data_IF_202776443668
#
_entry.id   IF_202776443668
#
_cell.length_a   1.000
_cell.length_b   1.000
_cell.length_c   1.000
_cell.angle_alpha   90.00
_cell.angle_beta   90.00
_cell.angle_gamma   90.00
#
_symmetry.space_group_name_H-M   'P 1'
#
loop_
_entity.id
_entity.type
_entity.pdbx_description
1 polymer ?
#
# COMPACT_ATOMS: atom_id res chain seq x y z
N UNK A 1 4.99 28.16 64.87
CA UNK A 1 4.44 29.23 64.17
C UNK A 1 4.07 28.40 62.91
N UNK A 2 2.96 28.06 62.77
CA UNK A 2 2.27 27.35 61.63
C UNK A 2 2.51 28.12 60.04
N UNK A 3 2.21 27.44 59.31
CA UNK A 3 1.87 27.36 57.89
C UNK A 3 3.30 26.84 56.77
N UNK A 4 2.75 25.35 56.27
CA UNK A 4 2.65 24.95 55.44
C UNK A 4 1.76 24.71 53.74
N UNK A 5 1.52 25.84 53.40
CA UNK A 5 0.44 25.05 52.49
C UNK A 5 1.11 24.44 51.45
N UNK A 6 -0.11 23.42 51.13
CA UNK A 6 -0.35 23.02 49.98
C UNK A 6 -1.39 23.21 48.64
N UNK A 7 -0.24 23.74 47.85
CA UNK A 7 -1.38 23.82 46.45
C UNK A 7 -1.99 22.46 45.90
N UNK A 8 -3.29 22.06 46.24
CA UNK A 8 -3.32 20.96 45.18
C UNK A 8 -3.62 21.20 43.42
N UNK A 9 -2.23 21.27 42.58
CA UNK A 9 -2.91 21.61 41.60
C UNK A 9 -3.79 20.37 40.86
N UNK A 10 -5.19 20.35 40.75
CA UNK A 10 -6.08 19.70 40.10
C UNK A 10 -5.96 19.99 38.43
N UNK A 11 -4.82 18.84 37.96
CA UNK A 11 -4.94 19.07 36.43
C UNK A 11 -6.11 18.51 35.44
N UNK A 12 -6.66 19.89 34.60
CA UNK A 12 -7.86 19.01 33.87
C UNK A 12 -7.53 17.56 33.16
N UNK A 13 -7.83 16.88 32.66
CA UNK A 13 -7.95 15.68 31.77
C UNK A 13 -8.98 16.22 31.10
N UNK A 14 -7.82 16.84 29.67
CA UNK A 14 -8.17 16.55 28.66
C UNK A 14 -8.85 15.56 27.97
N UNK A 15 -10.25 15.14 27.77
CA UNK A 15 -10.41 14.02 27.15
C UNK A 15 -10.34 14.13 26.04
N UNK A 16 -9.40 13.97 25.54
CA UNK A 16 -8.86 13.25 23.61
C UNK A 16 -9.68 12.64 23.05
N UNK A 17 -10.25 13.57 22.19
CA UNK A 17 -11.89 12.78 21.32
C UNK A 17 -10.87 11.02 20.43
N UNK A 18 -11.45 10.13 20.91
CA UNK A 18 -11.66 8.91 20.39
C UNK A 18 -11.86 9.22 18.74
N UNK A 19 -11.60 10.00 18.01
CA UNK A 19 -11.88 9.76 16.46
C UNK A 19 -11.05 8.84 16.29
N UNK A 20 -11.79 7.65 15.68
CA UNK A 20 -11.44 6.16 15.14
C UNK A 20 -10.02 6.61 14.11
N UNK A 21 -8.74 5.03 14.76
CA UNK A 21 -7.32 5.11 14.20
C UNK A 21 -8.10 5.10 12.43
N UNK A 22 -8.26 5.68 11.96
CA UNK A 22 -8.19 5.47 10.45
C UNK A 22 -6.73 4.94 10.19
N UNK A 23 -6.66 3.71 9.43
CA UNK A 23 -5.13 3.33 9.12
C UNK A 23 -4.29 3.97 8.19
N UNK A 24 -4.02 5.28 8.89
CA UNK A 24 -3.30 5.96 8.71
C UNK A 24 -1.41 5.64 8.47
N UNK A 25 -0.84 4.73 7.50
CA UNK A 25 0.66 4.38 7.39
C UNK A 25 0.71 5.64 7.86
N UNK A 26 2.08 4.86 8.74
CA UNK A 26 3.36 5.99 9.05
C UNK A 26 3.96 7.12 7.00
N UNK A 27 3.44 6.42 5.90
CA UNK A 27 3.63 6.54 4.93
C UNK A 27 2.37 6.52 4.24
N UNK A 28 1.38 7.71 3.69
CA UNK A 28 0.88 7.56 2.97
C UNK A 28 1.16 8.35 1.75
N UNK A 29 1.07 7.11 0.33
CA UNK A 29 1.50 7.88 -0.74
C UNK A 29 1.19 8.78 -1.19
N UNK A 30 -0.13 9.32 -1.06
CA UNK A 30 -0.65 10.39 -1.68
C UNK A 30 0.45 11.80 -0.73
N UNK A 31 0.80 11.89 0.18
CA UNK A 31 1.78 12.76 0.81
C UNK A 31 3.34 12.51 0.04
N UNK A 32 3.51 11.56 -0.83
CA UNK A 32 4.34 11.35 -1.53
C UNK A 32 3.99 11.74 -3.54
N UNK A 33 3.24 12.47 -3.64
CA UNK A 33 2.59 12.59 -5.00
C UNK A 33 1.72 12.15 -5.50
N UNK A 34 1.19 10.43 -5.29
CA UNK A 34 0.23 9.29 -5.67
C UNK A 34 -1.20 10.18 -5.26
N UNK A 35 -1.60 10.60 -6.84
CA UNK A 35 -2.84 10.51 -7.21
C UNK A 35 -4.78 9.26 -7.09
N UNK A 36 -4.26 8.37 -7.30
CA UNK A 36 -4.91 7.48 -7.21
C UNK A 36 -6.23 7.60 -7.76
N UNK A 37 -6.33 8.23 -9.11
CA UNK A 37 -7.15 8.71 -9.93
C UNK A 37 -7.20 7.41 -11.56
N UNK A 38 -6.32 6.53 -11.42
CA UNK A 38 -6.53 5.44 -12.31
C UNK A 38 -5.86 6.21 -13.49
N UNK A 39 -5.48 7.35 -13.71
CA UNK A 39 -4.89 7.88 -14.79
C UNK A 39 -3.19 8.11 -14.98
N UNK A 40 -2.97 9.17 -14.08
CA UNK A 40 -1.37 9.39 -14.01
C UNK A 40 -0.55 8.37 -13.44
N UNK A 41 0.40 8.27 -13.32
CA UNK A 41 1.33 7.23 -13.53
C UNK A 41 1.90 7.40 -12.14
N UNK A 42 1.27 6.63 -11.02
CA UNK A 42 2.07 6.57 -9.82
C UNK A 42 2.71 6.04 -9.03
N UNK A 43 3.36 5.36 -10.21
CA UNK A 43 4.47 4.30 -9.97
C UNK A 43 5.60 5.08 -8.98
N UNK A 44 6.24 6.52 -9.37
CA UNK A 44 6.91 6.66 -8.66
C UNK A 44 6.86 7.69 -7.44
N UNK A 45 5.91 7.93 -7.13
CA UNK A 45 5.15 8.32 -5.87
C UNK A 45 5.25 6.98 -4.53
N UNK A 46 4.73 6.07 -5.25
CA UNK A 46 4.65 5.11 -4.73
C UNK A 46 6.12 4.25 -3.87
N UNK A 47 7.35 4.15 -4.57
CA UNK A 47 8.53 3.94 -4.92
C UNK A 47 8.91 5.44 -3.95
N UNK A 48 8.73 6.50 -3.88
CA UNK A 48 9.23 7.45 -2.97
C UNK A 48 8.66 7.16 -1.37
N UNK A 49 7.55 6.40 -1.27
CA UNK A 49 6.62 6.03 0.15
C UNK A 49 7.76 4.59 0.88
N UNK A 50 7.99 4.16 -0.52
CA UNK A 50 8.76 2.59 0.21
C UNK A 50 9.95 2.52 0.54
N UNK A 51 11.00 3.84 -0.02
CA UNK A 51 12.53 4.16 0.15
C UNK A 51 12.02 4.93 1.01
N UNK A 52 11.51 6.06 1.46
CA UNK A 52 11.40 6.32 2.93
C UNK A 52 11.11 5.87 4.02
N UNK A 53 10.17 4.70 4.05
CA UNK A 53 9.75 4.17 5.04
C UNK A 53 10.89 2.63 5.20
N UNK A 54 12.08 2.17 4.32
CA UNK A 54 12.72 1.63 4.60
C UNK A 54 13.88 2.44 5.78
N UNK A 55 14.06 3.83 5.38
CA UNK A 55 15.02 4.06 6.55
C UNK A 55 14.31 3.94 7.90
N UNK A 56 13.08 3.42 8.30
CA UNK A 56 13.27 3.27 9.72
C UNK A 56 11.76 2.01 10.12
N UNK A 57 11.74 1.78 8.96
CA UNK A 57 11.05 0.32 9.03
C UNK A 57 9.32 1.42 8.86
N UNK A 58 8.44 0.40 8.17
CA UNK A 58 6.66 0.45 9.21
C UNK A 58 6.31 0.49 7.45
N UNK A 59 4.86 1.12 7.61
CA UNK A 59 4.52 1.26 6.95
C UNK A 59 3.90 2.47 6.09
N UNK A 60 4.04 1.51 4.33
CA UNK A 60 3.29 2.40 3.73
C UNK A 60 1.71 2.41 3.10
N UNK A 61 0.92 3.16 3.44
CA UNK A 61 -0.45 2.75 3.10
C UNK A 61 -1.00 3.71 1.74
N UNK A 62 -1.65 2.38 0.89
CA UNK A 62 -2.43 2.87 -0.04
C UNK A 62 -3.84 3.08 0.40
N UNK A 63 -4.38 4.82 0.43
CA UNK A 63 -5.44 5.27 0.50
C UNK A 63 -6.87 4.45 -0.40
N UNK A 64 -8.14 4.38 -0.15
CA UNK A 64 -8.85 3.79 -1.40
C UNK A 64 -8.81 4.71 -2.72
N UNK A 65 -8.57 3.85 -3.88
CA UNK A 65 -8.42 4.71 -5.00
C UNK A 65 -7.96 3.68 -6.13
N UNK A 66 -7.96 4.35 -7.38
CA UNK A 66 -6.80 3.05 -8.44
C UNK A 66 -5.68 3.92 -8.80
N UNK A 67 -4.37 3.29 -8.49
CA UNK A 67 -2.55 3.41 -8.54
C UNK A 67 -2.50 2.83 -10.10
N UNK A 68 -2.40 3.87 -11.00
CA UNK A 68 -1.93 3.21 -12.55
C UNK A 68 -0.52 2.87 -12.06
N UNK A 69 0.21 1.79 -12.39
CA UNK A 69 1.71 1.53 -12.20
C UNK A 69 2.04 0.71 -13.62
N UNK A 70 3.33 1.70 -13.88
CA UNK A 70 3.85 1.32 -15.14
C UNK A 70 5.26 0.72 -15.20
N UNK A 71 5.46 0.87 -14.15
CA UNK A 71 6.85 -0.06 -13.53
C UNK A 71 6.71 -1.25 -12.56
N UNK A 72 7.89 -1.60 -11.94
CA UNK A 72 7.84 -2.08 -10.83
C UNK A 72 8.18 -1.62 -9.42
N UNK A 73 7.88 -2.33 -8.19
CA UNK A 73 7.20 -1.73 -7.14
C UNK A 73 8.70 -3.04 -5.98
N UNK A 74 9.79 -1.89 -5.61
CA UNK A 74 10.78 -2.55 -5.01
C UNK A 74 10.52 -2.75 -3.34
N UNK A 75 10.02 -3.84 -2.61
CA UNK A 75 9.40 -3.55 -1.54
C UNK A 75 10.78 -3.86 -0.32
N UNK A 76 11.34 -2.67 0.13
CA UNK A 76 12.37 -2.59 0.95
C UNK A 76 12.44 -3.71 2.20
N UNK A 77 13.19 -4.53 2.86
CA UNK A 77 13.11 -5.12 3.83
C UNK A 77 12.85 -4.34 5.05
N UNK A 78 12.08 -5.01 5.54
CA UNK A 78 11.30 -4.13 6.90
C UNK A 78 9.97 -3.63 6.69
N UNK A 79 9.42 -3.37 5.52
CA UNK A 79 8.35 -2.21 4.98
C UNK A 79 7.26 -3.32 4.39
N UNK A 80 6.06 -2.95 5.05
CA UNK A 80 4.60 -3.57 4.82
C UNK A 80 4.18 -2.11 4.06
N UNK A 81 3.32 -3.16 3.14
CA UNK A 81 2.52 -1.92 2.22
C UNK A 81 0.84 -2.54 2.66
N UNK A 82 -0.18 -1.88 3.14
CA UNK A 82 -1.32 -1.57 2.98
C UNK A 82 -2.14 -1.27 2.44
N UNK A 83 -3.26 -1.12 1.58
CA UNK A 83 -4.04 -0.83 1.35
C UNK A 83 -5.67 -0.92 1.96
N UNK A 84 -6.56 -0.46 1.97
CA UNK A 84 -8.17 -0.31 2.31
C UNK A 84 -8.69 -1.71 1.11
N UNK A 85 -8.71 -2.49 1.66
CA UNK A 85 -9.16 -4.03 1.00
C UNK A 85 -10.82 -3.90 1.12
N UNK A 86 -11.32 -3.93 -0.45
CA UNK A 86 -12.59 -4.32 0.09
C UNK A 86 -12.92 -4.99 -1.31
N UNK A 87 -13.36 -6.65 -1.05
CA UNK A 87 -13.46 -7.71 -1.51
C UNK A 87 -14.32 -7.05 -2.73
N UNK A 88 -13.62 -7.50 -4.44
CA UNK A 88 -14.68 -7.03 -5.21
C UNK A 88 -16.12 -7.90 -5.56
N UNK A 89 -16.95 -6.57 -5.57
CA UNK A 89 -18.37 -7.52 -6.22
C UNK A 89 -18.43 -8.15 -7.73
N UNK A 90 -18.70 -8.98 -8.09
CA UNK A 90 -18.70 -9.31 -9.85
C UNK A 90 -20.13 -7.99 -11.03
N UNK A 91 -20.51 -7.50 -10.02
CA UNK A 91 -21.55 -6.31 -10.53
C UNK A 91 -21.09 -4.94 -9.96
N UNK A 92 -20.07 -4.49 -9.54
CA UNK A 92 -19.76 -3.40 -9.03
C UNK A 92 -18.49 -2.84 -8.91
N UNK A 93 -18.32 -1.07 -9.18
CA UNK A 93 -16.94 -1.16 -9.52
C UNK A 93 -16.14 -2.10 -8.29
N UNK A 94 -14.67 -1.90 -9.35
CA UNK A 94 -13.78 -2.20 -8.24
C UNK A 94 -13.42 -1.04 -6.98
N UNK A 95 -13.57 -1.21 -5.77
CA UNK A 95 -13.25 -0.18 -5.04
C UNK A 95 -12.51 -0.77 -3.64
N UNK A 96 -12.06 0.26 -3.21
CA UNK A 96 -10.62 0.19 -2.10
C UNK A 96 -9.48 0.82 -3.17
N UNK A 97 -8.11 -0.16 -2.32
CA UNK A 97 -7.07 -0.21 -2.98
C UNK A 97 -7.03 -1.06 -4.46
N UNK A 98 -6.95 -0.09 -5.53
CA UNK A 98 -6.50 -0.77 -6.99
C UNK A 98 -5.29 -0.38 -7.79
N UNK A 99 -4.65 -1.63 -8.16
CA UNK A 99 -3.53 -1.61 -8.51
C UNK A 99 -3.71 -1.78 -9.92
N UNK A 100 -3.50 -1.01 -10.96
CA UNK A 100 -4.07 -0.91 -12.23
C UNK A 100 -2.21 -1.26 -13.21
N UNK A 101 -1.82 -2.31 -13.14
CA UNK A 101 -0.81 -2.83 -13.84
C UNK A 101 -0.50 -2.92 -15.14
N UNK A 102 0.69 -2.06 -15.63
CA UNK A 102 0.91 -2.19 -17.21
C UNK A 102 2.00 -2.63 -17.37
N UNK A 103 3.28 -2.97 -16.89
CA UNK A 103 4.20 -3.15 -17.03
C UNK A 103 4.33 -4.64 -17.35
N UNK A 104 5.40 -4.72 -18.40
CA UNK A 104 5.87 -5.89 -18.16
C UNK A 104 5.27 -6.90 -19.68
N UNK A 105 4.08 -6.78 -20.56
CA UNK A 105 3.25 -7.42 -21.31
C UNK A 105 3.61 -8.02 -22.11
N UNK A 106 3.48 -8.99 -22.43
CA UNK A 106 4.62 -9.68 -23.66
C UNK A 106 5.55 -10.41 -23.01
N UNK A 107 5.99 -10.20 -22.15
CA UNK A 107 7.33 -10.66 -21.59
C UNK A 107 7.18 -11.25 -19.87
N UNK A 108 7.53 -12.46 -19.75
CA UNK A 108 7.45 -13.53 -18.91
C UNK A 108 8.57 -13.34 -17.78
N UNK A 109 9.73 -13.54 -18.56
CA UNK A 109 10.77 -13.12 -17.78
C UNK A 109 11.43 -11.83 -17.13
N UNK A 110 10.38 -10.90 -17.15
CA UNK A 110 10.61 -9.57 -16.83
C UNK A 110 10.65 -9.58 -15.39
N UNK A 111 11.24 -8.17 -14.90
CA UNK A 111 10.93 -8.00 -13.16
C UNK A 111 9.57 -7.98 -12.53
N UNK A 112 8.93 -8.56 -11.69
CA UNK A 112 7.68 -8.56 -10.94
C UNK A 112 7.19 -7.46 -10.58
N UNK A 113 5.77 -7.08 -10.72
CA UNK A 113 5.35 -6.15 -10.27
C UNK A 113 5.53 -5.84 -8.88
N UNK A 114 5.70 -6.81 -8.09
CA UNK A 114 6.14 -5.95 -6.48
C UNK A 114 7.67 -7.16 -6.04
N UNK A 115 8.39 -6.83 -5.59
CA UNK A 115 9.71 -7.42 -5.58
C UNK A 115 9.91 -7.17 -3.77
N UNK A 116 9.52 -8.06 -3.08
CA UNK A 116 9.40 -8.22 -2.23
C UNK A 116 10.89 -8.73 -1.56
N UNK A 117 11.25 -8.06 -0.73
CA UNK A 117 12.93 -8.49 0.75
C UNK A 117 12.62 -8.82 2.03
N UNK A 118 13.08 -9.12 2.34
CA UNK A 118 13.32 -9.86 3.88
C UNK A 118 12.31 -9.13 4.98
N UNK A 119 11.44 -10.13 5.46
CA UNK A 119 10.59 -9.29 6.77
C UNK A 119 9.52 -8.21 5.88
N UNK A 120 9.28 -8.39 4.51
CA UNK A 120 8.00 -7.85 3.88
C UNK A 120 6.77 -8.02 3.85
N UNK A 121 5.85 -7.13 4.18
CA UNK A 121 4.25 -7.73 3.54
C UNK A 121 3.57 -6.42 2.24
N UNK A 122 2.57 -7.37 2.45
CA UNK A 122 1.88 -6.39 0.89
C UNK A 122 0.21 -7.07 1.45
N UNK A 123 -0.91 -6.35 2.14
CA UNK A 123 -1.76 -6.28 2.63
C UNK A 123 -3.31 -5.54 1.52
N UNK A 124 -4.18 -5.96 1.44
CA UNK A 124 -5.29 -5.06 1.37
C UNK A 124 -5.08 -4.53 0.01
N UNK A 125 -4.95 -5.01 -1.23
CA UNK A 125 -4.66 -4.89 -2.65
C UNK A 125 -5.76 -5.38 -3.14
N UNK A 126 -6.25 -4.72 -4.58
CA UNK A 126 -6.55 -5.49 -6.12
C UNK A 126 -5.73 -5.15 -6.70
N UNK A 127 -4.98 -6.20 -7.71
CA UNK A 127 -4.50 -6.15 -8.45
C UNK A 127 -4.95 -6.72 -10.16
N UNK A 128 -4.93 -5.32 -10.79
CA UNK A 128 -5.65 -5.86 -12.25
C UNK A 128 -4.91 -4.98 -13.62
N UNK A 129 -5.18 -5.94 -14.38
CA UNK A 129 -3.93 -5.70 -15.49
C UNK A 129 -5.09 -5.08 -17.07
N UNK A 130 -5.30 -4.26 -16.85
CA UNK A 130 -6.45 -3.67 -17.38
C UNK A 130 -6.11 -3.98 -19.32
N UNK A 131 -4.95 -4.02 -19.30
CA UNK A 131 -4.66 -4.47 -21.21
C UNK A 131 -4.92 -6.36 -21.26
N UNK A 132 -4.82 -6.94 -19.94
CA UNK A 132 -4.79 -8.41 -20.62
C UNK A 132 -6.30 -8.31 -20.95
N UNK A 133 -6.75 -9.03 -22.51
CA UNK A 133 -7.74 -9.42 -22.77
C UNK A 133 -8.12 -10.69 -23.11
N UNK A 134 -9.38 -10.98 -23.31
CA UNK A 134 -9.70 -12.18 -23.49
C UNK A 134 -9.45 -12.32 -24.85
N UNK A 135 -9.48 -11.79 -26.22
CA UNK A 135 -9.38 -11.82 -27.31
C UNK A 135 -7.71 -11.50 -27.59
N UNK A 136 -7.14 -11.30 -26.76
CA UNK A 136 -5.14 -11.19 -26.98
C UNK A 136 -4.67 -10.93 -25.63
N UNK A 137 -4.77 -12.30 -25.34
CA UNK A 137 -3.73 -13.10 -23.97
C UNK A 137 -2.47 -12.86 -24.16
N UNK A 138 -1.52 -12.26 -23.90
CA UNK A 138 -0.25 -11.98 -23.64
C UNK A 138 0.40 -12.10 -21.97
N UNK A 139 2.09 -12.92 -21.69
CA UNK A 139 2.17 -13.02 -20.44
C UNK A 139 2.28 -11.86 -19.59
N UNK A 140 2.83 -12.29 -18.60
CA UNK A 140 3.21 -10.92 -18.13
C UNK A 140 4.24 -11.66 -16.90
N UNK A 141 5.09 -10.91 -16.53
CA UNK A 141 5.87 -11.22 -15.25
C UNK A 141 4.87 -11.69 -13.91
N UNK A 142 5.64 -11.92 -12.84
CA UNK A 142 4.88 -12.21 -11.57
C UNK A 142 4.90 -11.11 -11.37
N UNK A 143 3.36 -11.56 -10.75
CA UNK A 143 2.72 -10.35 -9.89
C UNK A 143 3.55 -10.16 -9.15
N UNK A 144 3.52 -10.91 -7.77
CA UNK A 144 4.71 -11.06 -6.66
C UNK A 144 6.03 -12.23 -6.88
N UNK A 145 7.09 -11.56 -6.27
CA UNK A 145 8.07 -12.11 -6.23
C UNK A 145 8.93 -11.90 -5.22
N UNK A 146 9.03 -13.07 -4.44
CA UNK A 146 9.41 -13.29 -2.60
C UNK A 146 10.77 -13.66 -3.19
N UNK A 147 11.59 -12.76 -2.59
CA UNK A 147 13.18 -12.66 -2.80
C UNK A 147 14.12 -13.32 -1.46
N UNK A 148 13.39 -12.87 -0.14
CA UNK A 148 13.31 -12.81 0.86
C UNK A 148 12.87 -13.53 2.14
N UNK A 149 13.29 -13.86 2.78
CA UNK A 149 12.49 -14.28 4.21
C UNK A 149 11.76 -13.78 5.07
N UNK A 150 10.94 -14.22 5.95
CA UNK A 150 9.60 -13.95 6.19
C UNK A 150 8.45 -12.43 5.43
N UNK A 151 8.43 -13.11 4.01
CA UNK A 151 7.53 -12.18 3.54
C UNK A 151 6.37 -12.73 3.64
N UNK A 152 4.58 -12.09 3.72
CA UNK A 152 3.65 -12.48 3.33
C UNK A 152 3.16 -11.43 2.73
N UNK A 153 2.23 -12.85 2.02
CA UNK A 153 1.45 -11.64 1.13
C UNK A 153 0.01 -12.22 1.00
N UNK A 154 -0.78 -11.13 1.77
CA UNK A 154 -2.37 -11.24 2.33
C UNK A 154 -3.65 -10.99 1.90
N UNK A 155 -4.67 -11.00 1.90
CA UNK A 155 -5.66 -10.39 1.57
C UNK A 155 -5.94 -9.68 0.40
N UNK A 156 -5.09 -10.33 -0.66
CA UNK A 156 -5.07 -9.67 -1.83
C UNK A 156 -6.33 -10.04 -3.11
N UNK A 157 -6.58 -9.30 -3.84
CA UNK A 157 -7.68 -9.93 -4.99
C UNK A 157 -6.68 -10.05 -6.39
N UNK A 158 -6.61 -11.13 -6.84
CA UNK A 158 -5.34 -10.83 -8.45
C UNK A 158 -6.58 -10.77 -9.55
N UNK A 159 -6.55 -10.15 -10.29
CA UNK A 159 -7.36 -10.15 -11.50
C UNK A 159 -6.83 -10.01 -12.98
N UNK A 160 -6.97 -10.76 -13.64
CA UNK A 160 -6.60 -11.35 -14.68
C UNK A 160 -4.72 -11.24 -15.26
N UNK A 161 -4.33 -12.18 -13.13
CA UNK A 161 -2.93 -11.97 -13.34
C UNK A 161 -2.26 -13.46 -13.69
#
# INVERSE_FOLDING_TARGET
MTRLAFVLVIGVLSVGTLIGKTEEGDFNVTNFGAKGDGVTDDTASIQKALDEAARVGGMVYLPPGKYLVKGNLNVPAGVAVVGASKSPRYNQPLTGTVILATNGRGNEEGEALFELHSSTSVSGLTIYYPEQKVTDIRPYPWTFHLQGEDTTVENVTLINS
#
